data_IF_317143935777
#
_entry.id   IF_317143935777
#
_cell.length_a   1.000
_cell.length_b   1.000
_cell.length_c   1.000
_cell.angle_alpha   90.00
_cell.angle_beta   90.00
_cell.angle_gamma   90.00
#
_symmetry.space_group_name_H-M   'P 1'
#
loop_
_entity.id
_entity.type
_entity.pdbx_description
1 polymer ?
#
# COMPACT_ATOMS: atom_id res chain seq x y z
N UNK A 1 46.96 -20.11 -34.62
CA UNK A 1 46.52 -21.09 -33.20
C UNK A 1 46.25 -19.74 -32.04
N UNK A 2 44.89 -19.57 -31.63
CA UNK A 2 44.75 -18.95 -30.60
C UNK A 2 44.66 -19.65 -29.29
N UNK A 3 45.67 -18.49 -28.36
CA UNK A 3 46.36 -19.15 -27.53
C UNK A 3 45.22 -18.86 -25.79
N UNK A 4 44.92 -19.37 -25.17
CA UNK A 4 44.22 -19.43 -24.53
C UNK A 4 45.09 -19.84 -22.86
N UNK A 5 44.25 -19.03 -21.44
CA UNK A 5 45.21 -18.39 -20.31
C UNK A 5 44.71 -20.15 -19.25
N UNK A 6 45.71 -20.38 -18.65
CA UNK A 6 45.69 -21.60 -17.54
C UNK A 6 44.66 -21.27 -16.53
N UNK A 7 44.05 -19.94 -16.45
CA UNK A 7 43.23 -19.51 -15.68
C UNK A 7 42.13 -19.41 -16.02
N UNK A 8 40.92 -20.27 -15.32
CA UNK A 8 39.74 -19.75 -15.59
C UNK A 8 38.73 -19.10 -14.69
N UNK A 9 38.18 -18.27 -14.98
CA UNK A 9 36.71 -17.52 -14.32
C UNK A 9 35.57 -18.35 -14.05
N UNK A 10 35.27 -18.49 -12.89
CA UNK A 10 34.08 -19.42 -12.40
C UNK A 10 32.97 -18.45 -11.88
N UNK A 11 31.98 -18.86 -12.15
CA UNK A 11 30.54 -18.15 -12.03
C UNK A 11 29.91 -18.93 -11.61
N UNK A 12 28.74 -18.14 -10.83
CA UNK A 12 27.82 -19.47 -10.41
C UNK A 12 26.17 -18.83 -10.91
N UNK A 13 25.86 -19.86 -11.52
CA UNK A 13 24.51 -19.50 -11.87
C UNK A 13 23.02 -19.15 -11.06
N UNK A 14 22.44 -17.81 -10.87
CA UNK A 14 21.63 -18.39 -10.00
C UNK A 14 20.28 -19.29 -10.75
N UNK A 15 20.09 -19.92 -10.01
CA UNK A 15 18.70 -21.02 -9.53
C UNK A 15 17.42 -19.93 -9.00
N UNK A 16 17.42 -19.87 -8.02
CA UNK A 16 16.71 -18.87 -7.48
C UNK A 16 17.52 -18.36 -5.91
N UNK A 17 16.41 -17.34 -5.96
CA UNK A 17 16.90 -16.13 -4.66
C UNK A 17 15.63 -16.01 -3.77
N UNK A 18 16.28 -16.17 -2.62
CA UNK A 18 15.39 -16.01 -1.87
C UNK A 18 15.16 -14.92 -1.14
N UNK A 19 14.25 -13.57 -1.37
CA UNK A 19 14.54 -12.31 -0.73
C UNK A 19 14.59 -12.52 0.78
N UNK A 20 15.89 -11.81 0.88
CA UNK A 20 15.63 -11.76 2.59
C UNK A 20 14.70 -10.40 2.55
N UNK A 21 13.73 -11.19 3.38
CA UNK A 21 12.62 -10.04 3.83
C UNK A 21 13.15 -9.09 4.73
N UNK A 22 13.15 -8.02 4.75
CA UNK A 22 13.66 -7.35 5.42
C UNK A 22 12.68 -7.24 6.68
N UNK A 23 13.21 -7.68 7.57
CA UNK A 23 12.16 -8.34 8.80
C UNK A 23 10.73 -8.38 9.00
N UNK A 24 10.14 -9.51 9.53
CA UNK A 24 8.80 -9.06 9.25
C UNK A 24 7.78 -7.85 9.87
N UNK A 25 8.32 -6.37 10.35
CA UNK A 25 7.76 -5.82 10.95
C UNK A 25 8.76 -4.53 10.58
N UNK A 26 8.46 -3.96 9.59
CA UNK A 26 8.86 -2.23 9.15
C UNK A 26 7.80 -1.92 8.48
N UNK A 27 6.71 -2.17 8.69
CA UNK A 27 4.90 -1.82 8.55
C UNK A 27 4.96 -1.37 6.74
N UNK A 28 4.70 -2.18 6.33
CA UNK A 28 4.32 -2.58 4.75
C UNK A 28 5.02 -1.84 3.44
N UNK A 29 6.86 -1.66 3.84
CA UNK A 29 7.12 -0.85 2.57
C UNK A 29 7.18 -1.43 0.87
N UNK A 30 5.85 -0.82 0.25
CA UNK A 30 6.27 -0.71 -1.20
C UNK A 30 7.36 -0.12 -1.30
N UNK A 31 7.95 -0.48 -1.70
CA UNK A 31 9.47 -0.28 -2.54
C UNK A 31 8.72 0.46 -3.83
N UNK A 32 8.66 1.62 -4.03
CA UNK A 32 7.99 2.28 -4.84
C UNK A 32 8.75 3.51 -5.02
N UNK A 33 10.35 3.01 -5.53
CA UNK A 33 11.24 4.37 -5.61
C UNK A 33 11.50 3.87 -7.29
N UNK A 34 10.47 5.16 -8.20
CA UNK A 34 10.16 5.15 -9.27
C UNK A 34 9.30 5.31 -10.18
N UNK A 35 8.28 6.53 -10.66
CA UNK A 35 8.26 6.66 -11.79
C UNK A 35 6.55 6.43 -11.70
N UNK A 36 5.66 7.54 -10.97
CA UNK A 36 4.31 8.10 -11.68
C UNK A 36 3.36 6.83 -12.02
N UNK A 37 3.39 5.90 -11.37
CA UNK A 37 1.89 5.05 -12.40
C UNK A 37 0.64 5.12 -10.54
N UNK A 38 -0.02 5.82 -11.12
CA UNK A 38 -1.81 6.06 -10.53
C UNK A 38 -1.95 4.90 -9.97
N UNK A 39 -1.45 3.88 -9.08
CA UNK A 39 -2.27 3.08 -8.10
C UNK A 39 -3.61 3.57 -7.21
N UNK A 40 -4.46 3.46 -8.27
CA UNK A 40 -5.86 3.73 -7.82
C UNK A 40 -6.31 2.89 -6.28
N UNK A 41 -5.66 3.08 -5.42
CA UNK A 41 -6.10 2.16 -4.21
C UNK A 41 -6.81 2.47 -3.44
N UNK A 42 -8.18 1.90 -4.26
CA UNK A 42 -9.45 2.22 -3.52
C UNK A 42 -9.30 1.08 -2.45
N UNK A 43 -9.47 1.24 -1.30
CA UNK A 43 -9.71 0.69 -0.26
C UNK A 43 -11.25 0.77 0.20
N UNK A 44 -12.32 -0.51 -1.07
CA UNK A 44 -13.53 -0.19 -0.83
C UNK A 44 -13.92 -0.90 0.90
N UNK A 45 -14.46 0.24 1.33
CA UNK A 45 -14.76 0.16 2.64
C UNK A 45 -16.25 -0.50 2.47
N UNK A 46 -16.86 -1.74 1.78
CA UNK A 46 -17.72 -2.27 1.31
C UNK A 46 -18.71 -2.75 2.59
N UNK A 47 -18.70 -1.80 3.05
CA UNK A 47 -20.06 -2.01 4.38
C UNK A 47 -21.41 -2.86 3.89
N UNK A 48 -21.68 -4.17 3.31
CA UNK A 48 -21.88 -5.07 3.30
C UNK A 48 -22.07 -6.49 3.34
N UNK A 49 -22.18 -7.67 3.63
CA UNK A 49 -22.47 -9.15 3.26
C UNK A 49 -21.66 -10.39 2.88
N UNK A 50 -20.65 -10.87 2.93
CA UNK A 50 -19.79 -12.20 2.67
C UNK A 50 -21.08 -12.54 1.81
N UNK A 51 -21.02 -12.61 0.09
CA UNK A 51 -21.47 -13.52 -0.59
C UNK A 51 -20.29 -14.29 -1.28
N UNK A 52 -20.24 -15.25 -1.24
CA UNK A 52 -19.18 -15.56 -2.65
C UNK A 52 -19.67 -15.26 -3.77
N UNK A 53 -18.65 -14.88 -4.69
CA UNK A 53 -18.89 -15.56 -6.35
C UNK A 53 -17.33 -15.81 -6.87
N UNK A 54 -17.57 -17.02 -6.86
CA UNK A 54 -16.37 -17.99 -7.28
C UNK A 54 -16.12 -17.65 -9.09
N UNK A 55 -14.82 -17.25 -9.40
CA UNK A 55 -14.27 -17.98 -10.70
C UNK A 55 -13.37 -18.11 -11.39
N UNK A 56 -12.05 -18.71 -11.42
CA UNK A 56 -11.19 -18.47 -12.32
C UNK A 56 -10.39 -17.67 -13.33
N UNK A 57 -9.18 -17.05 -13.32
CA UNK A 57 -8.26 -16.91 -14.16
C UNK A 57 -7.32 -17.51 -13.54
N UNK A 58 -6.47 -18.43 -14.38
CA UNK A 58 -5.71 -18.91 -14.54
C UNK A 58 -4.46 -18.14 -15.42
N UNK A 59 -3.80 -16.58 -14.42
CA UNK A 59 -2.90 -16.16 -15.34
C UNK A 59 -1.25 -16.25 -14.50
N UNK A 60 -0.69 -17.13 -14.54
CA UNK A 60 0.86 -16.86 -13.68
C UNK A 60 1.45 -15.93 -13.96
N UNK A 61 0.94 -14.16 -13.34
CA UNK A 61 2.03 -13.38 -13.60
C UNK A 61 1.72 -13.37 -12.12
N UNK A 62 3.31 -13.04 -12.13
CA UNK A 62 3.85 -13.24 -10.18
C UNK A 62 3.43 -11.60 -9.73
N UNK A 63 2.33 -12.57 -8.39
CA UNK A 63 2.04 -12.04 -7.50
C UNK A 63 3.12 -11.52 -6.62
N UNK A 64 2.80 -9.73 -7.47
CA UNK A 64 3.60 -8.01 -6.60
C UNK A 64 1.58 -7.90 -6.16
N UNK A 65 1.03 -8.67 -5.26
CA UNK A 65 -0.36 -7.61 -4.96
C UNK A 65 -0.45 -9.08 -4.13
N UNK A 66 0.30 -9.43 -3.45
CA UNK A 66 0.36 -10.13 -2.06
C UNK A 66 0.11 -8.43 -0.94
N UNK A 67 -0.79 -8.00 -1.15
CA UNK A 67 -1.70 -7.35 -0.31
C UNK A 67 -2.26 -8.06 0.77
N UNK A 68 -1.67 -8.40 1.30
CA UNK A 68 -1.84 -9.19 2.97
C UNK A 68 -3.45 -9.71 2.75
N UNK A 69 -3.49 -10.87 2.37
CA UNK A 69 -5.09 -11.28 2.66
C UNK A 69 -4.86 -11.55 3.84
N UNK A 70 -5.47 -10.92 4.94
CA UNK A 70 -5.73 -11.15 6.55
C UNK A 70 -6.68 -12.46 6.64
N UNK A 71 -6.24 -12.93 7.75
CA UNK A 71 -7.69 -14.07 7.67
C UNK A 71 -8.86 -13.44 8.34
N UNK A 72 -9.59 -14.66 8.43
CA UNK A 72 -11.23 -14.47 8.78
C UNK A 72 -10.93 -13.83 10.06
N UNK A 73 -10.17 -14.84 10.80
CA UNK A 73 -10.52 -14.67 12.47
C UNK A 73 -9.78 -13.80 12.58
N UNK A 74 -8.11 -13.00 11.98
CA UNK A 74 -7.94 -11.67 12.07
C UNK A 74 -8.60 -10.45 12.40
N UNK A 75 -9.45 -10.81 11.02
CA UNK A 75 -10.36 -9.19 10.84
C UNK A 75 -11.20 -9.30 12.20
N UNK A 76 -11.68 -10.39 12.46
CA UNK A 76 -12.78 -10.58 13.51
C UNK A 76 -12.42 -9.73 15.09
N UNK A 77 -10.76 -10.17 15.48
CA UNK A 77 -10.38 -9.29 16.42
C UNK A 77 -9.74 -7.99 15.93
N UNK A 78 -9.56 -7.35 14.85
CA UNK A 78 -9.85 -6.56 14.18
C UNK A 78 -10.87 -5.22 14.71
N UNK A 79 -12.27 -5.97 14.59
CA UNK A 79 -13.52 -5.08 14.51
C UNK A 79 -13.79 -5.34 16.07
N UNK A 80 -13.30 -6.20 17.08
CA UNK A 80 -13.58 -6.35 18.14
C UNK A 80 -12.72 -5.12 18.64
N UNK A 81 -11.61 -5.09 18.03
CA UNK A 81 -10.56 -4.31 18.75
C UNK A 81 -10.91 -3.10 19.12
N UNK A 82 -11.83 -2.49 17.34
CA UNK A 82 -12.37 -1.21 17.11
C UNK A 82 -13.66 -1.01 17.71
N UNK A 83 -14.10 -1.59 18.33
CA UNK A 83 -15.60 -1.75 19.21
C UNK A 83 -15.06 -1.44 20.48
N UNK A 84 -14.06 -1.30 21.18
CA UNK A 84 -13.88 -1.18 22.61
C UNK A 84 -13.81 -0.08 23.12
N UNK A 85 -13.83 1.03 21.94
CA UNK A 85 -14.63 2.36 22.48
C UNK A 85 -12.99 3.35 22.75
N UNK A 86 -11.57 2.74 24.04
CA UNK A 86 -10.90 3.03 24.07
C UNK A 86 -9.81 3.04 22.92
N UNK A 87 -9.88 2.50 21.86
CA UNK A 87 -8.88 2.20 20.94
C UNK A 87 -7.59 3.39 20.53
N UNK A 88 -8.13 4.52 20.61
CA UNK A 88 -7.12 6.09 20.51
C UNK A 88 -5.82 6.00 21.30
N UNK A 89 -5.93 5.56 22.85
CA UNK A 89 -5.88 5.46 23.80
C UNK A 89 -4.84 4.10 23.95
N UNK A 90 -5.08 3.01 23.63
CA UNK A 90 -4.68 1.64 23.79
C UNK A 90 -3.37 1.40 22.56
N UNK A 91 -3.98 2.23 21.38
CA UNK A 91 -2.98 2.53 20.19
C UNK A 91 -1.51 3.81 20.65
N UNK A 92 -1.63 4.64 21.26
CA UNK A 92 -0.84 5.53 21.78
C UNK A 92 0.15 5.21 23.06
N UNK A 93 -0.59 3.86 23.53
CA UNK A 93 0.37 3.15 24.62
C UNK A 93 1.18 2.16 24.18
N UNK A 94 1.10 1.50 23.35
CA UNK A 94 1.32 0.73 22.66
C UNK A 94 2.29 1.10 21.38
N UNK A 95 2.43 1.91 20.76
CA UNK A 95 3.05 2.31 19.54
C UNK A 95 4.75 2.92 20.03
N UNK A 96 4.70 3.76 21.14
CA UNK A 96 6.12 4.00 22.37
C UNK A 96 6.00 3.74 23.63
N UNK A 97 6.01 2.27 23.94
CA UNK A 97 6.07 1.88 25.42
C UNK A 97 6.88 2.47 26.41
N UNK A 98 8.11 2.71 25.31
CA UNK A 98 9.72 3.35 25.91
C UNK A 98 9.17 5.25 26.46
N UNK A 99 8.80 5.70 26.17
CA UNK A 99 8.53 6.89 25.65
C UNK A 99 6.94 7.31 26.63
N UNK A 100 7.77 8.43 27.86
CA UNK A 100 6.74 8.50 28.75
C UNK A 100 6.56 10.08 28.36
N UNK A 101 4.94 10.44 29.03
CA UNK A 101 4.64 11.62 28.97
C UNK A 101 4.39 12.74 27.71
N UNK A 102 4.40 12.34 26.87
CA UNK A 102 4.77 12.47 25.53
C UNK A 102 3.26 11.94 24.53
N UNK A 103 2.37 11.93 25.33
CA UNK A 103 0.89 11.31 24.66
C UNK A 103 0.40 12.28 23.64
N UNK A 104 0.53 13.36 23.13
CA UNK A 104 -0.21 14.16 22.08
C UNK A 104 0.80 14.29 20.77
N UNK A 105 2.21 13.56 21.36
CA UNK A 105 3.01 13.81 19.94
C UNK A 105 2.84 12.13 19.40
N UNK A 106 2.70 11.26 20.72
CA UNK A 106 2.58 9.78 19.78
C UNK A 106 1.37 9.77 19.27
N UNK A 107 0.12 10.62 19.52
CA UNK A 107 -1.13 11.03 19.04
C UNK A 107 -0.92 11.63 17.42
N UNK A 108 -0.04 12.50 17.10
CA UNK A 108 0.26 13.06 15.98
C UNK A 108 0.99 12.02 15.40
N UNK A 109 2.06 11.20 15.77
CA UNK A 109 2.68 10.29 15.01
C UNK A 109 2.17 9.15 14.11
N UNK A 110 1.17 8.93 15.38
CA UNK A 110 0.15 7.79 15.05
C UNK A 110 -1.04 8.08 14.01
N UNK A 111 -1.58 9.16 14.25
CA UNK A 111 -2.05 9.82 12.58
C UNK A 111 -1.11 9.89 11.59
N UNK A 112 -0.20 10.09 11.59
CA UNK A 112 1.02 10.23 10.50
C UNK A 112 1.50 8.46 9.61
N UNK A 113 1.09 7.70 10.57
CA UNK A 113 0.99 6.10 10.24
C UNK A 113 0.11 5.71 9.40
N UNK A 114 -0.92 6.08 10.00
CA UNK A 114 -2.51 6.16 9.11
C UNK A 114 -2.62 6.48 7.61
N UNK A 115 -2.14 7.98 7.73
CA UNK A 115 -2.00 8.64 6.78
C UNK A 115 -3.73 9.24 6.68
N UNK A 116 -3.97 10.33 5.98
CA UNK A 116 -5.08 10.53 5.76
C UNK A 116 -6.13 9.83 4.65
N UNK A 117 -7.75 10.29 4.74
CA UNK A 117 -8.40 10.11 3.30
C UNK A 117 -8.33 10.34 2.25
N UNK A 118 -7.61 9.36 1.01
CA UNK A 118 -7.52 9.55 -0.20
C UNK A 118 -8.83 10.13 -0.54
N UNK A 119 -9.13 11.42 -1.20
CA UNK A 119 -9.98 11.74 -2.21
C UNK A 119 -9.78 12.09 -3.40
N UNK A 120 -10.84 10.77 -3.84
CA UNK A 120 -10.81 10.71 -5.30
C UNK A 120 -11.04 11.85 -6.22
N UNK A 121 -10.26 11.92 -6.88
CA UNK A 121 -10.35 13.10 -7.53
C UNK A 121 -11.49 13.38 -8.50
N UNK A 122 -12.18 14.22 -8.35
CA UNK A 122 -13.70 14.66 -8.79
C UNK A 122 -12.66 15.02 -10.41
N UNK A 123 -13.28 14.11 -11.43
CA UNK A 123 -13.07 14.06 -12.84
C UNK A 123 -14.32 15.60 -13.19
N UNK A 124 -14.83 16.10 -12.26
CA UNK A 124 -15.71 17.04 -12.81
C UNK A 124 -15.01 18.76 -12.22
N UNK A 125 -14.06 18.19 -11.57
CA UNK A 125 -13.02 19.94 -11.20
C UNK A 125 -12.34 19.89 -12.76
N UNK A 126 -11.85 18.69 -13.67
CA UNK A 126 -11.02 18.90 -14.70
C UNK A 126 -11.90 19.21 -15.98
N UNK A 127 -12.89 18.27 -15.44
CA UNK A 127 -14.27 18.79 -17.12
C UNK A 127 -14.34 19.93 -16.74
N UNK A 128 -15.00 20.59 -15.78
CA UNK A 128 -15.23 22.07 -15.30
C UNK A 128 -14.13 22.59 -15.73
N UNK A 129 -12.86 22.83 -15.28
CA UNK A 129 -11.97 23.89 -16.04
C UNK A 129 -11.57 23.45 -17.66
N UNK A 130 -11.71 22.58 -18.18
CA UNK A 130 -11.90 22.19 -19.74
C UNK A 130 -12.99 22.99 -20.20
N UNK A 131 -14.31 22.49 -19.73
CA UNK A 131 -15.30 23.36 -20.52
C UNK A 131 -15.18 25.08 -20.28
N UNK A 132 -14.84 25.61 -18.96
CA UNK A 132 -14.67 26.72 -19.25
C UNK A 132 -13.45 27.28 -19.87
N UNK A 133 -12.28 26.84 -19.98
CA UNK A 133 -11.06 27.03 -20.75
C UNK A 133 -11.86 26.99 -22.57
N UNK A 134 -12.07 25.97 -23.00
CA UNK A 134 -13.01 25.76 -24.37
C UNK A 134 -14.05 27.28 -24.50
N UNK A 135 -14.88 27.32 -23.47
CA UNK A 135 -15.71 28.29 -23.52
C UNK A 135 -14.67 30.17 -24.00
N UNK A 136 -13.84 30.20 -23.20
CA UNK A 136 -12.98 31.68 -23.39
C UNK A 136 -12.75 31.61 -24.72
N UNK A 137 -12.28 30.37 -25.33
CA UNK A 137 -11.81 30.04 -26.75
C UNK A 137 -12.78 30.18 -27.65
N UNK A 138 -14.02 30.38 -27.49
CA UNK A 138 -14.88 30.31 -28.74
C UNK A 138 -15.82 32.13 -28.95
N UNK A 139 -15.06 32.56 -27.67
CA UNK A 139 -15.98 33.91 -27.77
C UNK A 139 -14.99 35.37 -28.75
N UNK A 140 -13.66 34.75 -28.65
CA UNK A 140 -12.76 35.22 -29.97
C UNK A 140 -12.68 35.49 -31.22
N UNK A 141 -13.87 34.56 -31.83
CA UNK A 141 -14.30 34.78 -33.42
C UNK A 141 -15.62 35.40 -33.70
#
# INVERSE_FOLDING_TARGET
MRSVKSIYKTYIDAIHFRRAEQGDDRLNADTAGGEGTNVDRTVELAATNPTTTTANTNSTDINDTSATQFSTERLSEFYAFAQAGNVYDRLVKSFAPSIWEMDDVKRGLLCLLFGGTIRKGSKRTRDLLRKRALAHLNKDL
#
